data_IF_020169946511
#
_entry.id   IF_020169946511
#
_cell.length_a   1.000
_cell.length_b   1.000
_cell.length_c   1.000
_cell.angle_alpha   90.00
_cell.angle_beta   90.00
_cell.angle_gamma   90.00
#
_symmetry.space_group_name_H-M   'P 1'
#
loop_
_entity.id
_entity.type
_entity.pdbx_description
1 polymer ?
#
# COMPACT_ATOMS: atom_id res chain seq x y z
N UNK A 1 -25.67 -0.47 6.09
CA UNK A 1 -25.65 0.28 7.17
C UNK A 1 -26.31 2.14 6.86
N UNK A 2 -26.81 2.32 7.59
CA UNK A 2 -26.87 4.03 6.66
C UNK A 2 -26.25 4.80 7.29
N UNK A 3 -24.96 5.18 7.12
CA UNK A 3 -23.97 6.14 7.56
C UNK A 3 -24.79 7.73 7.67
N UNK A 4 -25.09 8.63 8.67
CA UNK A 4 -25.44 9.52 8.59
C UNK A 4 -24.35 10.62 8.76
N UNK A 5 -24.14 11.77 8.01
CA UNK A 5 -22.93 13.23 8.72
C UNK A 5 -22.06 12.20 8.51
N UNK A 6 -21.33 10.93 8.15
CA UNK A 6 -19.76 10.82 8.06
C UNK A 6 -18.85 10.83 6.97
N UNK A 7 -17.93 10.07 6.78
CA UNK A 7 -17.06 9.99 5.59
C UNK A 7 -17.36 8.37 5.01
N UNK A 8 -17.27 8.50 3.69
CA UNK A 8 -17.03 6.70 3.31
C UNK A 8 -15.90 7.33 2.47
N UNK A 9 -14.89 6.14 2.68
CA UNK A 9 -13.85 6.19 2.08
C UNK A 9 -14.08 4.97 0.57
N UNK A 10 -14.01 5.20 -0.48
CA UNK A 10 -13.24 3.88 -1.57
C UNK A 10 -12.35 3.70 -1.97
N UNK A 11 -11.58 2.47 -1.23
CA UNK A 11 -10.39 2.08 -1.39
C UNK A 11 -10.30 1.90 -2.66
N UNK A 12 -9.20 2.00 -3.49
CA UNK A 12 -9.00 1.38 -4.86
C UNK A 12 -10.33 1.70 -5.83
N UNK A 13 -10.82 2.27 -5.81
CA UNK A 13 -12.38 2.84 -6.51
C UNK A 13 -12.45 2.20 -7.74
N UNK A 14 -11.35 1.84 -8.72
CA UNK A 14 -10.76 1.54 -10.25
C UNK A 14 -11.30 -0.35 -10.21
N UNK A 15 -11.07 -0.88 -8.83
CA UNK A 15 -11.25 -2.24 -8.67
C UNK A 15 -12.61 -2.60 -8.51
N UNK A 16 -13.79 -1.62 -7.96
CA UNK A 16 -14.84 -1.82 -7.63
C UNK A 16 -16.07 -2.04 -9.41
N UNK A 17 -16.92 -3.65 -9.23
CA UNK A 17 -17.40 -3.59 -10.34
C UNK A 17 -18.43 -2.70 -10.66
N UNK A 18 -18.49 -2.51 -12.13
CA UNK A 18 -19.09 -0.98 -12.52
C UNK A 18 -20.45 -0.91 -12.06
N UNK A 19 -21.42 -1.99 -11.56
CA UNK A 19 -22.14 -2.21 -10.80
C UNK A 19 -22.35 -1.19 -9.35
N UNK A 20 -21.23 -1.82 -8.55
CA UNK A 20 -21.52 -1.39 -7.26
C UNK A 20 -20.89 0.38 -7.75
N UNK A 21 -19.86 0.68 -8.45
CA UNK A 21 -20.14 2.30 -8.64
C UNK A 21 -21.40 2.59 -9.11
N UNK A 22 -22.10 1.92 -9.63
CA UNK A 22 -23.32 2.55 -10.10
C UNK A 22 -24.34 3.03 -8.86
N UNK A 23 -24.25 2.22 -8.16
CA UNK A 23 -24.51 2.60 -6.59
C UNK A 23 -24.09 3.35 -5.92
N UNK A 24 -23.03 3.76 -5.88
CA UNK A 24 -22.19 4.40 -5.53
C UNK A 24 -22.88 5.87 -5.69
N UNK A 25 -22.90 6.08 -7.12
CA UNK A 25 -23.74 7.41 -7.66
C UNK A 25 -24.85 7.46 -7.25
N UNK A 26 -26.05 6.76 -7.30
CA UNK A 26 -27.34 6.88 -6.61
C UNK A 26 -26.76 7.04 -5.32
N UNK A 27 -25.97 6.73 -4.61
CA UNK A 27 -26.21 6.98 -3.28
C UNK A 27 -24.96 8.23 -3.21
N UNK A 28 -24.42 9.09 -3.61
CA UNK A 28 -23.92 10.27 -3.59
C UNK A 28 -25.10 11.58 -3.87
N UNK A 29 -26.14 10.86 -4.87
CA UNK A 29 -27.46 11.59 -5.59
C UNK A 29 -28.69 11.79 -4.72
N UNK A 30 -28.40 11.06 -3.38
CA UNK A 30 -29.60 10.85 -2.57
C UNK A 30 -29.59 12.13 -1.61
N UNK A 31 -30.91 13.10 -1.95
CA UNK A 31 -31.21 14.07 -1.04
C UNK A 31 -30.87 13.62 0.14
N UNK A 32 -30.27 14.53 1.27
CA UNK A 32 -30.62 14.11 2.95
C UNK A 32 -29.44 15.57 3.41
N UNK A 33 -29.92 16.10 4.92
CA UNK A 33 -29.34 16.89 5.41
C UNK A 33 -28.21 16.04 6.03
N UNK A 34 -28.47 15.13 6.00
CA UNK A 34 -27.39 14.30 6.82
C UNK A 34 -26.38 13.10 5.61
N UNK A 35 -26.16 13.72 4.18
CA UNK A 35 -25.35 13.21 3.20
C UNK A 35 -23.95 13.25 3.59
N UNK A 36 -23.32 11.80 3.70
CA UNK A 36 -21.92 11.16 4.18
C UNK A 36 -21.15 11.99 2.59
N UNK A 37 -20.06 12.39 3.59
CA UNK A 37 -18.94 12.84 2.38
C UNK A 37 -18.27 11.38 1.88
N UNK A 38 -17.82 11.51 0.92
CA UNK A 38 -17.23 10.86 0.18
C UNK A 38 -15.73 11.23 -0.45
N UNK A 39 -14.65 9.89 -0.54
CA UNK A 39 -13.53 9.92 -0.24
C UNK A 39 -13.12 8.87 -1.49
N UNK A 40 -11.97 8.77 -2.42
CA UNK A 40 -11.86 7.83 -3.03
C UNK A 40 -10.24 7.52 -2.93
N UNK A 41 -9.62 6.49 -2.88
CA UNK A 41 -8.56 6.31 -3.77
C UNK A 41 -7.82 5.34 -5.03
N UNK A 42 -7.27 5.50 -5.49
CA UNK A 42 -6.70 5.12 -6.66
C UNK A 42 -5.40 5.12 -6.91
N UNK A 43 -4.57 3.42 -7.42
CA UNK A 43 -3.28 3.53 -7.76
C UNK A 43 -3.05 3.18 -9.54
N UNK A 44 -4.28 3.44 -10.13
CA UNK A 44 -4.21 3.35 -11.81
C UNK A 44 -4.31 4.68 -11.89
N UNK A 45 -4.39 4.85 -13.07
CA UNK A 45 -4.66 6.07 -13.87
C UNK A 45 -5.81 6.46 -14.44
N UNK A 46 -6.32 7.44 -13.88
CA UNK A 46 -7.96 7.20 -13.61
C UNK A 46 -8.55 7.40 -14.98
N UNK A 47 -7.70 8.52 -15.77
CA UNK A 47 -8.14 8.50 -17.56
C UNK A 47 -8.28 6.90 -18.48
N UNK A 48 -7.07 6.61 -17.80
CA UNK A 48 -6.80 5.32 -18.50
C UNK A 48 -7.95 4.15 -18.05
N UNK A 49 -7.95 4.24 -16.58
CA UNK A 49 -9.38 3.28 -16.20
C UNK A 49 -10.29 3.74 -17.19
N UNK A 50 -10.77 5.23 -17.22
CA UNK A 50 -11.86 5.87 -17.97
C UNK A 50 -12.15 5.41 -18.99
N UNK A 51 -10.61 5.21 -19.77
CA UNK A 51 -11.20 4.42 -21.37
C UNK A 51 -10.73 3.18 -21.16
N UNK A 52 -10.87 2.34 -20.51
CA UNK A 52 -10.76 0.91 -20.31
C UNK A 52 -12.76 0.84 -19.55
N UNK A 53 -12.78 1.33 -19.26
CA UNK A 53 -14.59 0.98 -18.90
C UNK A 53 -14.48 0.82 -17.75
N UNK A 54 -12.86 0.41 -16.75
CA UNK A 54 -13.42 0.32 -15.03
C UNK A 54 -13.48 1.12 -14.63
N UNK A 55 -13.75 2.54 -14.57
CA UNK A 55 -13.93 3.37 -14.06
C UNK A 55 -15.55 4.31 -15.36
N UNK A 56 -16.64 4.56 -13.92
CA UNK A 56 -17.48 5.20 -14.83
C UNK A 56 -17.24 6.91 -14.64
N UNK A 57 -17.58 7.52 -16.04
CA UNK A 57 -17.00 8.73 -15.89
C UNK A 57 -18.02 9.69 -15.07
N UNK A 58 -19.29 9.44 -14.68
CA UNK A 58 -20.21 9.69 -13.68
C UNK A 58 -19.53 9.91 -12.08
N UNK A 59 -19.28 8.27 -11.69
CA UNK A 59 -18.73 8.57 -10.69
C UNK A 59 -17.58 9.42 -10.37
N UNK A 60 -16.31 9.57 -11.45
CA UNK A 60 -15.16 10.44 -11.55
C UNK A 60 -15.48 11.89 -11.32
N UNK A 61 -16.35 12.13 -11.84
CA UNK A 61 -16.29 13.92 -11.95
C UNK A 61 -17.51 14.07 -10.59
N UNK A 62 -18.18 13.63 -10.28
CA UNK A 62 -18.90 13.32 -8.50
C UNK A 62 -17.28 12.84 -7.32
N UNK A 63 -16.46 12.54 -7.68
CA UNK A 63 -15.80 12.33 -6.82
C UNK A 63 -14.39 13.38 -6.97
N UNK A 64 -13.81 14.01 -8.51
CA UNK A 64 -12.64 14.70 -8.33
C UNK A 64 -12.91 16.06 -8.14
N UNK A 65 -13.84 16.70 -7.64
CA UNK A 65 -13.89 18.18 -6.70
C UNK A 65 -12.31 18.55 -6.22
N UNK A 66 -11.70 17.67 -5.93
CA UNK A 66 -10.75 17.81 -4.93
C UNK A 66 -9.30 16.87 -5.20
N UNK A 67 -8.41 16.66 -6.23
CA UNK A 67 -7.62 15.37 -6.55
C UNK A 67 -6.16 15.97 -5.68
N UNK A 68 -5.75 14.81 -4.94
CA UNK A 68 -4.42 14.71 -4.07
C UNK A 68 -3.22 13.74 -4.61
N UNK A 69 -2.26 14.05 -5.15
CA UNK A 69 -1.51 13.02 -5.78
C UNK A 69 -0.22 12.85 -4.55
N UNK A 70 -0.12 11.45 -4.64
CA UNK A 70 0.83 11.37 -3.15
C UNK A 70 1.68 10.63 -4.15
N UNK A 71 3.02 11.58 -3.77
CA UNK A 71 4.51 11.01 -4.61
C UNK A 71 5.06 9.81 -4.58
N UNK A 72 5.60 8.97 -5.08
CA UNK A 72 5.68 7.49 -4.54
C UNK A 72 7.07 8.02 -4.00
N UNK A 73 7.86 7.25 -3.18
CA UNK A 73 9.05 7.11 -2.25
C UNK A 73 9.95 7.41 -3.10
N UNK A 74 10.74 6.46 -4.85
CA UNK A 74 11.60 7.34 -5.29
C UNK A 74 11.81 8.73 -5.80
N UNK A 75 10.27 9.39 -5.75
CA UNK A 75 10.35 10.69 -5.86
C UNK A 75 10.47 11.64 -4.57
N UNK A 76 10.37 11.30 -3.17
CA UNK A 76 11.17 11.67 -1.98
C UNK A 76 12.02 11.31 -1.51
N UNK A 77 13.02 10.94 -2.00
CA UNK A 77 14.33 10.17 -1.31
C UNK A 77 14.70 10.63 0.31
N UNK A 78 14.65 11.65 0.12
CA UNK A 78 14.90 12.12 1.55
C UNK A 78 13.92 12.09 2.87
N UNK A 79 12.58 11.51 2.31
CA UNK A 79 11.86 10.93 3.39
C UNK A 79 12.53 10.00 4.27
N UNK A 80 13.71 8.90 3.48
CA UNK A 80 13.72 7.60 3.64
C UNK A 80 14.83 7.49 4.86
N UNK A 81 15.35 8.28 5.36
CA UNK A 81 15.68 8.26 6.63
C UNK A 81 14.85 8.12 7.99
N UNK A 82 13.94 9.37 7.47
CA UNK A 82 12.99 9.46 8.82
C UNK A 82 12.36 8.36 8.90
N UNK A 83 12.02 7.87 7.67
CA UNK A 83 10.61 6.97 7.86
C UNK A 83 11.47 5.26 8.65
N UNK A 84 12.63 4.87 7.91
CA UNK A 84 13.70 3.99 8.45
C UNK A 84 13.70 4.23 9.97
N UNK A 85 13.87 5.13 10.05
CA UNK A 85 14.18 5.35 11.89
C UNK A 85 12.57 5.34 12.25
N UNK A 86 12.03 5.47 11.99
CA UNK A 86 10.44 5.57 12.76
C UNK A 86 10.21 3.93 12.84
N UNK A 87 10.17 3.31 11.58
CA UNK A 87 9.88 1.43 11.21
C UNK A 87 11.14 1.11 12.16
N UNK A 88 12.14 1.26 12.75
CA UNK A 88 13.10 0.64 13.39
C UNK A 88 12.60 0.61 15.23
N UNK A 89 12.44 1.95 15.12
CA UNK A 89 11.52 2.39 16.61
C UNK A 89 10.20 1.50 17.18
N UNK A 90 9.61 1.56 15.66
CA UNK A 90 8.52 0.60 16.05
C UNK A 90 8.42 -0.74 16.02
N UNK A 91 9.24 -1.26 15.03
CA UNK A 91 9.55 -2.96 14.97
C UNK A 91 10.18 -3.51 16.97
N UNK A 92 11.21 -2.66 17.55
CA UNK A 92 11.46 -2.94 18.53
C UNK A 92 11.11 -2.10 20.01
N UNK A 93 9.98 -2.27 20.23
CA UNK A 93 8.73 -1.58 21.55
C UNK A 93 9.60 -1.57 23.23
N UNK A 94 10.97 -2.47 22.47
CA UNK A 94 11.35 -2.65 24.46
C UNK A 94 11.71 -1.78 24.97
N UNK A 95 12.80 -2.22 26.05
CA UNK A 95 13.36 -0.66 27.03
C UNK A 95 14.62 -0.62 26.39
N UNK A 96 15.57 -1.47 25.50
CA UNK A 96 16.17 -0.82 24.42
C UNK A 96 15.83 -0.13 23.73
N UNK A 97 17.61 0.58 23.24
CA UNK A 97 17.22 1.69 22.65
C UNK A 97 17.18 1.03 21.18
N UNK A 98 16.43 1.57 20.58
CA UNK A 98 16.42 1.40 19.03
C UNK A 98 17.30 1.56 18.39
N UNK A 99 17.24 0.24 17.25
CA UNK A 99 18.56 -0.40 16.39
C UNK A 99 18.70 1.15 15.78
N UNK A 100 19.94 1.53 15.37
CA UNK A 100 20.16 2.52 14.25
C UNK A 100 20.74 1.68 12.97
N UNK A 101 20.56 2.69 12.07
CA UNK A 101 21.26 2.17 10.95
C UNK A 101 22.84 3.12 10.62
N UNK A 102 23.90 2.43 10.17
CA UNK A 102 25.46 2.83 10.12
C UNK A 102 24.84 3.71 8.60
N UNK A 103 26.11 5.16 8.40
CA UNK A 103 25.79 5.69 7.71
C UNK A 103 25.90 5.33 6.74
N UNK A 104 26.50 4.29 5.84
CA UNK A 104 26.77 2.99 4.87
C UNK A 104 25.61 2.36 4.62
N UNK A 105 24.66 2.11 5.62
CA UNK A 105 23.28 1.51 5.28
C UNK A 105 22.10 2.00 4.60
N UNK A 106 22.49 3.55 5.46
CA UNK A 106 21.32 4.61 5.27
C UNK A 106 21.63 5.10 3.52
N UNK A 107 23.14 5.07 3.33
CA UNK A 107 23.20 5.54 1.58
C UNK A 107 22.78 4.24 0.66
N UNK A 108 23.09 2.85 1.08
CA UNK A 108 22.35 1.91 0.53
C UNK A 108 20.43 1.84 0.56
N UNK A 109 19.89 1.83 1.13
CA UNK A 109 18.53 2.15 1.50
C UNK A 109 17.78 3.50 0.16
N UNK A 110 18.59 4.37 -0.05
CA UNK A 110 18.55 5.96 -0.71
C UNK A 110 18.86 5.43 -2.18
N UNK A 111 19.81 4.88 -2.31
CA UNK A 111 19.82 4.30 -3.62
C UNK A 111 18.91 3.09 -4.41
N UNK A 112 17.98 2.64 -3.57
CA UNK A 112 17.42 1.36 -3.89
C UNK A 112 15.77 2.34 -4.19
N UNK A 113 15.08 1.14 -5.17
CA UNK A 113 14.36 2.13 -6.14
C UNK A 113 12.93 1.49 -5.31
N UNK A 114 12.76 1.07 -4.29
CA UNK A 114 11.27 1.08 -3.42
C UNK A 114 10.15 0.73 -4.53
N UNK A 115 10.47 -0.30 -5.09
CA UNK A 115 8.87 -0.69 -6.03
C UNK A 115 7.63 -0.55 -5.15
N UNK A 116 7.66 -1.25 -3.84
CA UNK A 116 6.90 -1.25 -2.85
C UNK A 116 6.44 -0.10 -2.03
N UNK A 117 7.03 0.96 -2.57
CA UNK A 117 7.41 2.09 -1.64
C UNK A 117 7.12 2.26 -0.35
N UNK A 118 6.72 2.76 0.64
CA UNK A 118 6.62 2.54 2.04
C UNK A 118 6.39 1.70 2.89
N UNK A 119 5.62 0.65 2.44
CA UNK A 119 5.02 -0.76 2.25
C UNK A 119 6.14 -1.67 2.57
N UNK A 120 6.95 -1.51 1.62
CA UNK A 120 8.33 -2.38 1.28
C UNK A 120 9.09 -1.87 2.34
N UNK A 121 9.70 -0.42 2.58
CA UNK A 121 10.08 0.16 3.52
C UNK A 121 10.12 -0.41 4.53
N UNK A 122 8.80 -0.08 5.38
CA UNK A 122 8.39 -0.35 6.66
C UNK A 122 8.91 -2.13 6.99
N UNK A 123 8.43 -3.01 6.15
CA UNK A 123 8.76 -4.63 6.16
C UNK A 123 10.36 -5.14 5.73
N UNK A 124 10.87 -4.16 5.01
CA UNK A 124 12.36 -4.05 5.50
C UNK A 124 13.16 -4.14 6.59
N UNK A 125 12.52 -2.46 6.99
CA UNK A 125 13.20 -2.20 8.43
C UNK A 125 12.75 -3.74 9.95
N UNK A 126 11.44 -3.66 9.35
CA UNK A 126 10.92 -4.42 10.38
C UNK A 126 11.79 -6.43 10.35
N UNK A 127 11.84 -6.75 8.84
CA UNK A 127 13.27 -7.73 8.78
C UNK A 127 14.79 -7.40 9.38
N UNK A 128 15.44 -6.08 9.14
CA UNK A 128 16.16 -5.76 10.18
C UNK A 128 16.47 -5.77 10.99
N UNK A 129 15.62 -5.23 11.75
CA UNK A 129 15.32 -5.16 13.26
C UNK A 129 15.36 -6.80 13.80
N UNK A 130 14.49 -7.72 13.09
CA UNK A 130 14.66 -8.93 13.65
C UNK A 130 15.91 -9.57 13.23
N UNK A 131 16.40 -9.20 12.59
CA UNK A 131 17.57 -9.87 12.17
C UNK A 131 19.09 -9.18 12.61
N UNK A 132 18.92 -8.44 12.34
CA UNK A 132 20.01 -7.73 13.61
C UNK A 132 20.24 -8.02 15.13
N UNK A 133 21.91 -8.58 15.54
CA UNK A 133 21.92 -8.17 17.01
C UNK A 133 22.19 -7.76 17.48
N UNK A 134 23.10 -6.65 16.59
CA UNK A 134 23.83 -5.64 17.11
C UNK A 134 22.75 -3.96 17.58
N UNK A 135 23.27 -3.15 17.93
CA UNK A 135 22.64 -2.02 18.18
C UNK A 135 22.43 -0.95 16.70
N UNK A 136 23.39 -1.16 16.27
CA UNK A 136 23.50 -0.60 14.74
C UNK A 136 23.51 -2.14 13.40
N UNK A 137 22.41 -1.45 12.28
CA UNK A 137 21.92 -2.65 11.57
C UNK A 137 23.44 -1.93 10.43
N UNK A 138 24.16 -2.88 10.30
CA UNK A 138 25.68 -2.47 8.50
C UNK A 138 25.41 -2.24 7.43
N UNK A 139 25.96 -1.99 6.64
CA UNK A 139 25.57 -1.98 5.06
C UNK A 139 25.71 -3.32 4.87
N UNK A 140 26.18 -4.71 5.23
CA UNK A 140 25.96 -5.92 4.69
C UNK A 140 24.59 -6.44 4.61
N UNK A 141 24.32 -6.37 6.35
CA UNK A 141 22.77 -6.16 6.04
C UNK A 141 21.45 -6.08 5.79
N UNK A 142 22.40 -5.05 5.27
CA UNK A 142 21.29 -3.72 4.46
C UNK A 142 21.37 -4.50 2.90
N UNK A 143 22.21 -4.69 2.48
CA UNK A 143 22.88 -5.43 1.28
C UNK A 143 22.01 -6.79 1.03
N UNK A 144 22.57 -7.58 1.69
CA UNK A 144 21.92 -8.92 1.78
C UNK A 144 20.45 -8.79 1.72
N UNK A 145 19.47 -8.04 2.71
CA UNK A 145 18.47 -7.67 2.78
C UNK A 145 17.97 -7.59 1.07
N UNK A 146 18.40 -6.32 0.81
CA UNK A 146 17.37 -5.65 -0.43
C UNK A 146 18.11 -6.53 -1.56
N UNK A 147 19.24 -7.20 -1.63
CA UNK A 147 19.12 -8.16 -2.55
C UNK A 147 18.65 -9.04 -2.86
N UNK A 148 18.14 -9.93 -1.57
CA UNK A 148 17.02 -10.65 -1.57
C UNK A 148 15.62 -10.36 -2.26
N UNK A 149 15.22 -9.03 -2.14
CA UNK A 149 13.95 -8.52 -2.36
C UNK A 149 13.94 -7.85 -3.95
N UNK A 150 15.34 -7.92 -4.43
CA UNK A 150 15.49 -7.82 -5.65
C UNK A 150 15.35 -8.90 -7.39
N UNK A 151 15.13 -9.91 -5.98
CA UNK A 151 15.25 -11.37 -7.26
C UNK A 151 13.88 -10.55 -7.78
N UNK A 152 13.16 -11.11 -9.53
CA UNK A 152 12.27 -11.04 -10.30
C UNK A 152 10.89 -11.40 -8.81
N UNK A 153 10.35 -10.92 -8.78
CA UNK A 153 8.99 -11.01 -8.17
C UNK A 153 8.84 -12.73 -8.32
N UNK A 154 8.21 -13.62 -6.72
CA UNK A 154 7.20 -14.77 -7.86
C UNK A 154 6.53 -14.29 -8.36
N UNK A 155 6.36 -14.30 -10.19
CA UNK A 155 5.49 -14.39 -10.49
C UNK A 155 3.81 -15.40 -9.90
N UNK A 156 3.18 -15.00 -9.21
CA UNK A 156 1.92 -16.09 -8.98
C UNK A 156 1.37 -16.21 -10.32
N UNK A 157 1.83 -17.26 -10.74
CA UNK A 157 1.47 -18.43 -11.81
C UNK A 157 0.04 -18.33 -11.59
N UNK A 158 -1.39 -18.43 -12.48
CA UNK A 158 -2.63 -18.64 -12.03
C UNK A 158 -2.50 -19.81 -11.46
N UNK A 159 -1.51 -20.77 -11.70
CA UNK A 159 -1.76 -22.18 -11.44
C UNK A 159 -1.27 -22.47 -9.51
N UNK A 160 -1.10 -21.45 -8.90
CA UNK A 160 -0.82 -21.45 -7.33
C UNK A 160 -2.41 -20.83 -6.91
N UNK A 161 -3.12 -19.87 -7.38
CA UNK A 161 -4.62 -19.52 -7.07
C UNK A 161 -5.09 -20.56 -7.60
N UNK A 162 -5.07 -21.29 -7.98
CA UNK A 162 -6.16 -22.64 -8.64
C UNK A 162 -5.49 -24.00 -7.25
N UNK A 163 -4.65 -24.03 -7.45
CA UNK A 163 -4.14 -24.83 -6.38
C UNK A 163 -4.98 -24.34 -4.79
N UNK A 164 -5.00 -22.97 -4.21
CA UNK A 164 -5.45 -22.57 -3.12
C UNK A 164 -7.22 -23.29 -3.02
N UNK A 165 -7.30 -22.49 -4.41
CA UNK A 165 -9.10 -23.01 -4.65
C UNK A 165 -9.57 -24.15 -4.60
N UNK A 166 -8.96 -25.06 -4.73
CA UNK A 166 -9.19 -26.53 -4.85
C UNK A 166 -8.76 -26.93 -3.17
N UNK A 167 -7.98 -26.72 -2.87
CA UNK A 167 -8.03 -26.94 -1.74
C UNK A 167 -8.92 -26.48 -0.33
N UNK A 168 -9.05 -24.73 -0.87
CA UNK A 168 -10.19 -24.85 0.19
C UNK A 168 -11.65 -25.35 -0.06
N UNK A 169 -12.22 -25.59 -1.08
CA UNK A 169 -13.14 -26.84 -1.95
C UNK A 169 -13.24 -27.76 -1.08
N UNK A 170 -12.13 -28.64 -1.04
CA UNK A 170 -11.84 -29.91 -0.73
C UNK A 170 -12.23 -29.71 1.10
N UNK A 171 -12.15 -28.62 1.94
CA UNK A 171 -12.12 -28.31 3.12
C UNK A 171 -13.56 -28.21 3.79
N UNK A 172 -14.21 -27.76 2.64
CA UNK A 172 -15.69 -27.22 3.06
C UNK A 172 -16.52 -28.55 2.61
N UNK A 173 -15.92 -29.22 1.93
CA UNK A 173 -16.72 -30.87 1.82
C UNK A 173 -17.07 -31.97 2.83
N UNK A 174 -16.40 -31.57 3.84
CA UNK A 174 -16.03 -32.43 5.09
C UNK A 174 -16.69 -32.06 6.24
#
# INVERSE_FOLDING_TARGET
ARVKGGTIVLDEVTDLPLEAQGRVVRMMDAPGEDAPRFMATSQSDLDAAMQEGKLRRDLYYRLSGATLEVPALQDRVEDIPLLADHFLARANPGPASPRKLSDKAAQILLKFPWPGNVRQLEHAMRQLALASQAAEITASEAEQLLGAQSGPAPMQTEADTERLGASVERHLQR
#
